data_IF_831855820967
#
_entry.id   IF_831855820967
#
_cell.length_a   1.000
_cell.length_b   1.000
_cell.length_c   1.000
_cell.angle_alpha   90.00
_cell.angle_beta   90.00
_cell.angle_gamma   90.00
#
_symmetry.space_group_name_H-M   'P 1'
#
loop_
_entity.id
_entity.type
_entity.pdbx_description
1 polymer ?
#
# COMPACT_ATOMS: atom_id res chain seq x y z
N UNK A 1 2.36 8.51 6.14
CA UNK A 1 3.23 8.48 4.63
C UNK A 1 3.46 9.50 3.86
N UNK A 2 2.48 10.54 3.67
CA UNK A 2 2.79 11.61 2.46
C UNK A 2 3.52 13.20 2.99
N UNK A 3 4.09 13.20 4.22
CA UNK A 3 4.10 14.44 4.84
C UNK A 3 4.78 16.06 3.63
N UNK A 4 5.02 15.96 2.62
CA UNK A 4 5.24 16.70 1.81
C UNK A 4 3.69 17.04 0.91
N UNK A 5 2.75 17.04 1.42
CA UNK A 5 1.88 16.68 0.57
C UNK A 5 1.09 18.16 0.67
N UNK A 6 0.46 18.74 -0.47
CA UNK A 6 -0.32 19.84 -0.48
C UNK A 6 -1.99 19.80 0.04
N UNK A 7 -2.67 20.85 0.48
CA UNK A 7 -3.82 20.23 1.31
C UNK A 7 -4.90 19.86 0.79
N UNK A 8 -4.61 20.17 -0.91
CA UNK A 8 -5.82 19.35 -1.45
C UNK A 8 -5.74 17.67 -1.99
N UNK A 9 -4.63 17.81 -2.26
CA UNK A 9 -4.04 16.10 -2.52
C UNK A 9 -3.68 15.46 -1.37
N UNK A 10 -3.53 16.05 0.09
CA UNK A 10 -3.65 15.31 1.01
C UNK A 10 -4.91 14.86 1.94
N UNK A 11 -6.04 15.59 1.06
CA UNK A 11 -7.35 15.43 1.10
C UNK A 11 -7.92 14.21 0.38
N UNK A 12 -7.57 14.27 -0.72
CA UNK A 12 -7.63 13.17 -1.74
C UNK A 12 -6.89 11.85 -1.72
N UNK A 13 -5.76 12.11 -1.11
CA UNK A 13 -4.82 10.37 -0.99
C UNK A 13 -5.67 9.96 0.28
N UNK A 14 -6.16 10.84 1.59
CA UNK A 14 -7.26 10.35 2.57
C UNK A 14 -8.51 9.83 1.87
N UNK A 15 -9.23 9.87 0.56
CA UNK A 15 -10.48 9.56 0.27
C UNK A 15 -9.76 8.06 -0.31
N UNK A 16 -8.76 8.23 -1.45
CA UNK A 16 -7.95 6.79 -1.68
C UNK A 16 -7.87 5.86 -1.10
N UNK A 17 -7.53 6.37 0.51
CA UNK A 17 -6.75 5.35 1.22
C UNK A 17 -8.26 4.39 2.10
N UNK A 18 -9.47 5.39 2.43
CA UNK A 18 -10.54 4.89 2.66
C UNK A 18 -11.37 3.19 1.15
N UNK A 19 -11.06 4.29 0.27
CA UNK A 19 -11.29 3.29 -0.32
C UNK A 19 -10.75 2.31 -0.30
N UNK A 20 -9.42 1.77 -1.32
CA UNK A 20 -8.66 0.58 -0.74
C UNK A 20 -8.71 -0.04 1.21
N UNK A 21 -9.25 0.37 1.69
CA UNK A 21 -9.88 -0.55 2.98
C UNK A 21 -11.34 -1.45 2.99
N UNK A 22 -11.72 -1.12 1.36
CA UNK A 22 -12.93 -1.93 1.03
C UNK A 22 -12.30 -3.43 0.72
N UNK A 23 -11.20 -3.46 0.88
CA UNK A 23 -10.61 -4.52 0.51
C UNK A 23 -10.16 -5.78 1.51
N UNK A 24 -10.88 -5.18 3.19
CA UNK A 24 -11.25 -6.02 4.55
C UNK A 24 -12.49 -6.86 4.07
N UNK A 25 -13.43 -5.96 3.05
CA UNK A 25 -14.59 -7.01 2.43
C UNK A 25 -14.76 -8.36 1.60
N UNK A 26 -13.70 -8.11 0.77
CA UNK A 26 -12.76 -9.76 0.09
C UNK A 26 -12.39 -10.86 1.08
N UNK A 27 -11.89 -10.46 2.36
CA UNK A 27 -11.21 -11.76 3.13
C UNK A 27 -12.80 -12.34 4.03
N UNK A 28 -13.58 -11.61 3.93
CA UNK A 28 -14.77 -12.11 4.56
C UNK A 28 -15.70 -13.01 3.58
N UNK A 29 -15.65 -14.48 4.37
CA UNK A 29 -16.34 -15.60 4.12
C UNK A 29 -18.08 -15.41 3.17
N UNK A 30 -18.31 -14.29 3.23
CA UNK A 30 -19.85 -14.02 2.75
C UNK A 30 -20.20 -13.06 1.74
N UNK A 31 -19.26 -12.78 1.07
CA UNK A 31 -19.51 -12.41 -0.53
C UNK A 31 -20.62 -12.23 -1.61
N UNK A 32 -21.52 -13.51 -1.02
CA UNK A 32 -22.70 -14.29 -1.91
C UNK A 32 -23.60 -13.01 -2.04
N UNK A 33 -23.81 -12.02 -0.68
CA UNK A 33 -24.93 -11.13 -0.58
C UNK A 33 -24.60 -9.89 -1.20
N UNK A 34 -22.78 -9.31 -1.61
CA UNK A 34 -23.57 -8.25 -2.23
C UNK A 34 -23.05 -8.59 -4.18
N UNK A 35 -23.07 -9.92 -4.47
CA UNK A 35 -22.78 -9.91 -5.61
C UNK A 35 -24.48 -10.22 -6.28
N UNK A 36 -24.92 -11.06 -5.23
CA UNK A 36 -26.46 -11.61 -5.24
C UNK A 36 -27.19 -10.09 -5.68
N UNK A 37 -27.14 -8.93 -5.22
CA UNK A 37 -27.76 -7.34 -5.78
C UNK A 37 -27.82 -7.54 -6.95
N UNK A 38 -26.40 -7.72 -8.12
CA UNK A 38 -26.48 -7.06 -9.25
C UNK A 38 -26.97 -7.71 -10.32
N UNK A 39 -27.17 -9.17 -10.15
CA UNK A 39 -27.97 -9.87 -11.13
C UNK A 39 -29.86 -9.88 -11.07
N UNK A 40 -29.92 -8.76 -10.48
CA UNK A 40 -31.68 -8.30 -10.42
C UNK A 40 -31.62 -6.66 -10.96
N UNK A 41 -31.42 -6.57 -12.70
CA UNK A 41 -32.62 -5.66 -13.22
C UNK A 41 -32.00 -4.01 -12.35
N UNK A 42 -30.95 -3.90 -12.85
CA UNK A 42 -30.86 -2.33 -12.92
C UNK A 42 -31.41 -1.54 -13.93
N UNK A 43 -32.61 -1.41 -13.92
CA UNK A 43 -33.58 -0.79 -15.01
C UNK A 43 -32.90 0.74 -14.75
N UNK A 44 -32.63 1.05 -15.78
CA UNK A 44 -32.42 2.63 -16.06
C UNK A 44 -33.19 3.76 -15.26
N UNK A 45 -32.48 4.14 -14.28
CA UNK A 45 -32.98 5.08 -13.20
C UNK A 45 -32.58 5.32 -11.68
N UNK A 46 -30.97 4.14 -11.47
CA UNK A 46 -30.79 4.27 -10.35
C UNK A 46 -30.23 5.66 -9.93
N UNK A 47 -30.83 6.57 -8.45
CA UNK A 47 -30.14 7.55 -8.14
C UNK A 47 -28.70 7.12 -7.40
N UNK A 48 -27.38 7.86 -7.97
CA UNK A 48 -26.38 7.79 -7.27
C UNK A 48 -26.13 7.73 -5.71
N UNK A 49 -25.44 6.85 -5.45
CA UNK A 49 -25.73 7.18 -3.65
C UNK A 49 -25.20 7.96 -3.18
N UNK A 50 -24.55 8.31 -2.06
CA UNK A 50 -23.75 9.13 -1.48
C UNK A 50 -22.09 8.86 -1.85
N UNK A 51 -21.97 7.88 -1.84
CA UNK A 51 -20.93 6.98 -1.79
C UNK A 51 -20.03 7.57 -3.59
N UNK A 52 -20.91 6.83 -4.06
CA UNK A 52 -20.85 6.73 -5.62
C UNK A 52 -20.23 8.20 -5.85
N UNK A 53 -21.32 8.98 -5.61
CA UNK A 53 -20.93 10.97 -5.68
C UNK A 53 -19.40 11.32 -5.06
N UNK A 54 -19.19 10.56 -3.93
CA UNK A 54 -17.61 11.03 -3.48
C UNK A 54 -16.52 10.66 -4.17
N UNK A 55 -16.79 9.01 -4.31
CA UNK A 55 -16.10 8.64 -5.49
C UNK A 55 -15.67 9.59 -6.62
N UNK A 56 -16.67 10.03 -7.65
CA UNK A 56 -16.91 10.77 -8.20
C UNK A 56 -15.60 12.06 -8.21
N UNK A 57 -16.22 12.56 -7.44
CA UNK A 57 -15.73 14.26 -7.00
C UNK A 57 -14.14 13.78 -6.67
N UNK A 58 -13.80 13.05 -6.22
CA UNK A 58 -12.41 12.28 -6.01
C UNK A 58 -11.58 12.57 -7.27
N UNK A 59 -12.31 11.79 -8.29
CA UNK A 59 -12.03 11.76 -9.48
C UNK A 59 -11.46 12.85 -9.85
N UNK A 60 -12.98 13.84 -10.17
CA UNK A 60 -13.02 14.91 -10.66
C UNK A 60 -11.95 15.74 -10.43
N UNK A 61 -11.59 16.55 -8.84
CA UNK A 61 -11.02 16.69 -8.36
C UNK A 61 -9.63 16.65 -8.48
N UNK A 62 -9.18 15.04 -8.91
CA UNK A 62 -7.72 14.82 -9.27
C UNK A 62 -7.36 15.23 -10.79
N UNK A 63 -8.40 14.73 -11.51
CA UNK A 63 -8.05 14.97 -13.14
C UNK A 63 -8.08 16.56 -13.00
N UNK A 64 -8.60 17.30 -12.56
CA UNK A 64 -8.08 18.58 -12.31
C UNK A 64 -7.08 19.29 -12.50
N UNK A 65 -6.67 19.34 -10.93
CA UNK A 65 -4.93 18.86 -10.57
C UNK A 65 -4.34 18.48 -11.39
N UNK A 66 -4.58 17.46 -12.42
CA UNK A 66 -3.55 17.03 -13.66
C UNK A 66 -3.63 18.12 -14.56
N UNK A 67 -4.83 18.46 -14.70
CA UNK A 67 -4.94 19.38 -15.88
C UNK A 67 -4.06 20.72 -15.65
N UNK A 68 -4.31 21.03 -14.19
CA UNK A 68 -3.83 22.62 -14.18
C UNK A 68 -2.19 22.48 -13.28
N UNK A 69 -1.43 21.10 -13.41
CA UNK A 69 -0.15 20.77 -13.35
C UNK A 69 0.46 20.49 -14.39
N UNK A 70 -0.32 20.35 -15.28
CA UNK A 70 0.34 19.24 -16.90
C UNK A 70 0.80 18.03 -16.31
N UNK A 71 0.82 17.17 -15.68
CA UNK A 71 1.01 16.01 -15.21
C UNK A 71 0.17 15.30 -15.36
N UNK A 72 0.37 13.47 -14.81
CA UNK A 72 -0.60 12.51 -15.04
C UNK A 72 -0.80 11.93 -13.53
N UNK A 73 -0.32 12.41 -12.44
CA UNK A 73 -0.35 12.03 -11.27
C UNK A 73 -1.31 11.16 -10.07
N UNK A 74 -2.41 12.37 -10.78
CA UNK A 74 -3.80 11.95 -10.37
C UNK A 74 -4.33 10.46 -10.97
N UNK A 75 -4.15 10.60 -12.27
CA UNK A 75 -4.70 9.87 -12.88
C UNK A 75 -4.05 8.26 -13.02
N UNK A 76 -3.02 8.62 -12.69
CA UNK A 76 -2.25 6.99 -12.17
C UNK A 76 -2.29 6.61 -10.52
N UNK A 77 -2.73 7.22 -10.05
CA UNK A 77 -3.44 6.95 -8.47
C UNK A 77 -5.01 5.72 -8.93
N UNK A 78 -5.50 6.62 -9.56
CA UNK A 78 -6.59 6.42 -10.18
C UNK A 78 -6.63 4.83 -10.87
N UNK A 79 -5.59 4.60 -12.19
CA UNK A 79 -5.97 3.55 -12.50
C UNK A 79 -5.10 2.39 -11.77
N UNK A 80 -3.84 2.70 -10.63
CA UNK A 80 -3.70 1.56 -9.96
C UNK A 80 -4.91 1.42 -9.09
N UNK A 81 -5.22 2.40 -8.50
CA UNK A 81 -6.86 1.46 -7.39
C UNK A 81 -7.83 0.60 -8.54
N UNK A 82 -7.95 0.84 -9.31
CA UNK A 82 -8.92 0.50 -11.02
C UNK A 82 -8.16 -0.89 -10.93
N UNK A 83 -6.89 -1.19 -11.27
CA UNK A 83 -6.52 -2.41 -11.37
C UNK A 83 -6.24 -3.23 -10.13
N UNK A 84 -6.56 -2.29 -9.03
CA UNK A 84 -6.59 -3.42 -7.95
C UNK A 84 -8.03 -3.63 -7.44
N UNK A 85 -8.97 -3.22 -7.68
CA UNK A 85 -10.54 -4.01 -7.49
C UNK A 85 -10.50 -4.82 -9.18
N UNK A 86 -9.98 -4.76 -10.30
CA UNK A 86 -10.88 -5.19 -11.63
C UNK A 86 -9.84 -6.72 -11.48
N UNK A 87 -9.13 -6.85 -10.60
CA UNK A 87 -8.29 -8.44 -10.71
C UNK A 87 -8.48 -9.33 -9.67
N UNK A 88 -9.76 -10.32 -10.12
CA UNK A 88 -10.30 -11.34 -9.29
C UNK A 88 -9.84 -12.09 -8.44
N UNK A 89 -9.72 -12.41 -7.56
CA UNK A 89 -8.68 -13.35 -6.55
C UNK A 89 -8.57 -14.38 -7.27
N UNK A 90 -7.04 -14.25 -7.41
CA UNK A 90 -6.50 -15.86 -8.12
C UNK A 90 -6.10 -16.36 -6.67
N UNK A 91 -6.66 -17.49 -6.66
CA UNK A 91 -6.62 -18.52 -5.36
C UNK A 91 -5.30 -18.65 -4.77
N UNK A 92 -4.27 -18.07 -4.77
CA UNK A 92 -2.96 -18.19 -4.32
C UNK A 92 -2.17 -17.07 -3.97
N UNK A 93 -2.35 -15.98 -4.30
CA UNK A 93 -1.36 -14.67 -4.21
C UNK A 93 -2.22 -13.24 -4.22
N UNK A 94 -2.59 -12.63 -4.00
CA UNK A 94 -3.23 -10.93 -4.13
C UNK A 94 -0.75 -10.49 -3.76
N UNK A 95 -0.91 -9.89 -5.21
CA UNK A 95 0.75 -9.86 -5.23
C UNK A 95 0.20 -8.61 -4.58
N UNK A 96 1.14 -8.05 -2.66
CA UNK A 96 1.41 -6.96 -2.35
C UNK A 96 2.11 -6.11 -3.51
N UNK A 97 2.33 -6.26 -4.23
CA UNK A 97 3.07 -5.70 -5.50
C UNK A 97 2.14 -4.85 -5.78
N UNK A 98 0.72 -5.26 -6.29
CA UNK A 98 -0.10 -4.26 -6.60
C UNK A 98 -0.49 -3.06 -5.42
N UNK A 99 -0.80 -3.59 -4.55
CA UNK A 99 -0.96 -2.53 -3.64
C UNK A 99 -0.03 -1.56 -3.17
N UNK A 100 1.25 -2.12 -3.36
CA UNK A 100 2.66 -1.28 -3.62
C UNK A 100 2.64 -0.09 -4.65
N UNK A 101 2.43 -0.86 -5.92
CA UNK A 101 2.44 0.35 -7.08
C UNK A 101 1.44 1.28 -6.80
N UNK A 102 0.09 0.85 -5.85
CA UNK A 102 -0.65 1.77 -5.49
C UNK A 102 0.16 3.16 -4.53
N UNK A 103 0.38 2.28 -3.36
CA UNK A 103 0.85 3.19 -2.40
C UNK A 103 2.51 3.81 -3.13
N UNK A 104 2.92 3.91 -4.27
CA UNK A 104 4.18 4.39 -4.73
C UNK A 104 3.37 5.96 -5.48
N UNK A 105 2.33 5.23 -6.52
CA UNK A 105 1.57 6.23 -6.81
C UNK A 105 1.33 7.06 -6.27
N UNK A 106 0.93 7.33 -5.30
CA UNK A 106 0.41 8.47 -4.02
C UNK A 106 1.35 8.81 -3.79
N UNK A 107 2.94 8.30 -3.43
CA UNK A 107 3.91 9.16 -3.48
C UNK A 107 4.12 10.00 -4.24
N UNK A 108 4.41 9.59 -5.56
CA UNK A 108 4.36 10.48 -6.84
C UNK A 108 3.34 11.80 -6.58
N UNK A 109 2.21 11.56 -6.51
CA UNK A 109 1.30 12.40 -6.34
C UNK A 109 1.05 13.79 -5.44
N UNK A 110 1.62 13.45 -3.94
CA UNK A 110 1.54 14.24 -3.12
C UNK A 110 2.71 15.19 -3.58
N UNK A 111 3.49 14.57 -4.07
CA UNK A 111 4.94 15.78 -4.67
C UNK A 111 4.37 16.48 -6.15
N UNK A 112 3.19 16.04 -6.47
CA UNK A 112 2.99 16.86 -8.00
C UNK A 112 4.06 16.32 -8.50
N UNK A 113 4.70 15.51 -8.73
CA UNK A 113 5.78 15.00 -9.89
C UNK A 113 5.41 14.59 -11.03
N UNK A 114 6.01 14.80 -11.63
CA UNK A 114 5.69 14.16 -13.36
C UNK A 114 6.64 13.27 -13.84
N UNK A 115 7.45 12.72 -12.57
CA UNK A 115 8.89 11.50 -12.84
C UNK A 115 7.55 10.22 -13.04
N UNK A 116 8.37 9.51 -14.79
CA UNK A 116 8.01 8.33 -14.94
C UNK A 116 8.65 7.09 -13.74
N UNK A 117 7.46 7.21 -12.59
CA UNK A 117 8.33 5.86 -11.92
C UNK A 117 8.87 4.22 -12.32
N UNK A 118 8.53 4.08 -13.47
CA UNK A 118 8.75 3.03 -14.55
C UNK A 118 9.91 3.14 -15.23
N UNK A 119 10.58 3.88 -15.13
CA UNK A 119 12.04 4.26 -15.77
C UNK A 119 12.87 3.11 -15.10
N UNK A 120 13.71 2.23 -16.21
CA UNK A 120 14.41 1.04 -15.04
C UNK A 120 15.58 1.58 -14.50
N UNK A 121 15.87 2.48 -14.64
CA UNK A 121 16.99 3.10 -13.48
C UNK A 121 16.27 2.97 -12.07
N UNK A 122 14.86 3.34 -11.78
CA UNK A 122 14.55 3.22 -10.58
C UNK A 122 13.98 2.24 -10.38
N UNK A 123 13.82 0.88 -11.00
CA UNK A 123 13.51 -0.86 -10.92
C UNK A 123 13.76 -1.19 -9.80
N UNK A 124 15.31 -0.97 -9.23
CA UNK A 124 15.49 -2.04 -8.31
C UNK A 124 15.48 -1.25 -7.37
N UNK A 125 15.27 0.16 -7.28
CA UNK A 125 15.18 1.04 -6.32
C UNK A 125 14.01 0.60 -5.31
N UNK A 126 12.94 0.91 -6.38
CA UNK A 126 11.60 0.48 -6.26
C UNK A 126 10.72 -0.62 -5.62
N UNK A 127 11.69 -1.79 -6.11
CA UNK A 127 11.29 -3.30 -5.54
C UNK A 127 12.05 -3.60 -4.16
N UNK A 128 13.09 -2.74 -3.89
CA UNK A 128 13.75 -2.71 -2.41
C UNK A 128 12.29 -2.24 -1.89
N UNK A 129 11.83 -1.01 -2.08
CA UNK A 129 11.06 -0.43 -1.18
C UNK A 129 9.48 -0.94 -1.49
N UNK A 130 9.38 -2.13 -2.26
CA UNK A 130 8.65 -2.73 -2.13
C UNK A 130 8.48 -3.67 -1.05
N UNK A 131 10.17 -4.60 -0.99
CA UNK A 131 10.18 -5.37 0.23
C UNK A 131 10.05 -4.69 1.46
N UNK A 132 10.50 -3.64 1.87
CA UNK A 132 10.84 -2.99 3.13
C UNK A 132 9.29 -3.14 3.35
N UNK A 133 8.51 -2.15 2.81
CA UNK A 133 7.07 -1.78 2.91
C UNK A 133 6.24 -3.14 3.37
N UNK A 134 5.81 -4.27 2.84
CA UNK A 134 6.28 -5.48 2.48
C UNK A 134 6.22 -6.07 3.98
N UNK A 135 7.44 -6.19 4.70
CA UNK A 135 7.73 -7.36 5.81
C UNK A 135 7.27 -6.18 7.05
N UNK A 136 8.07 -4.91 7.20
CA UNK A 136 7.75 -4.17 7.93
C UNK A 136 5.89 -4.48 8.01
N UNK A 137 5.17 -4.20 7.40
CA UNK A 137 3.53 -4.46 7.41
C UNK A 137 3.09 -6.10 8.13
N UNK A 138 4.36 -6.49 7.60
CA UNK A 138 3.59 -8.23 8.15
C UNK A 138 4.15 -8.02 9.63
N UNK A 139 5.58 -7.21 9.94
CA UNK A 139 6.39 -7.54 10.82
C UNK A 139 5.04 -6.92 12.18
N UNK A 140 4.46 -5.76 11.53
CA UNK A 140 3.31 -5.07 12.51
C UNK A 140 2.47 -5.63 12.48
N UNK A 141 1.75 -6.30 11.50
CA UNK A 141 0.58 -7.07 11.24
C UNK A 141 0.18 -8.59 12.43
N UNK A 142 1.73 -8.98 12.36
CA UNK A 142 2.00 -11.00 12.74
C UNK A 142 0.76 -11.44 14.11
N UNK A 143 1.16 -10.40 14.71
CA UNK A 143 -0.11 -10.61 15.81
C UNK A 143 -1.55 -10.67 16.14
N UNK A 144 -2.15 -9.52 15.16
CA UNK A 144 -3.53 -9.55 14.60
C UNK A 144 -3.54 -10.39 13.41
N UNK A 145 -3.12 -10.99 12.86
CA UNK A 145 -3.18 -11.75 11.53
C UNK A 145 -3.15 -13.42 11.99
N UNK A 146 -2.44 -13.92 13.66
CA UNK A 146 -2.49 -14.77 13.99
C UNK A 146 -3.17 -15.33 14.70
N UNK A 147 -3.98 -14.19 15.74
CA UNK A 147 -5.09 -14.21 16.33
C UNK A 147 -6.42 -14.50 15.35
N UNK A 148 -6.46 -13.62 14.10
CA UNK A 148 -7.75 -14.04 13.00
C UNK A 148 -7.26 -15.28 12.49
N UNK A 149 -6.48 -16.05 12.21
CA UNK A 149 -5.88 -17.52 11.59
C UNK A 149 -6.11 -18.68 12.73
N UNK A 150 -5.77 -18.43 14.00
CA UNK A 150 -6.11 -19.16 14.73
C UNK A 150 -7.92 -19.20 15.59
N UNK A 151 -8.57 -17.58 15.26
CA UNK A 151 -9.98 -18.18 15.71
C UNK A 151 -10.74 -18.20 13.94
N UNK A 152 -9.57 -19.19 13.27
CA UNK A 152 -10.59 -19.31 11.59
C UNK A 152 -11.32 -18.21 10.92
N UNK A 153 -10.60 -17.51 11.36
CA UNK A 153 -11.42 -16.04 10.80
C UNK A 153 -10.98 -15.82 9.30
N UNK A 154 -9.76 -15.99 8.94
CA UNK A 154 -8.80 -16.52 7.51
C UNK A 154 -8.41 -17.89 7.77
N UNK A 155 -8.83 -18.48 5.88
CA UNK A 155 -8.25 -19.25 5.76
C UNK A 155 -6.67 -19.62 6.15
N UNK A 156 -5.77 -18.60 5.46
CA UNK A 156 -4.51 -19.19 5.21
C UNK A 156 -3.96 -17.46 6.11
N UNK A 157 -2.63 -17.84 6.29
CA UNK A 157 -1.65 -17.45 7.06
C UNK A 157 -0.75 -16.40 6.23
N UNK A 158 -0.99 -15.69 5.41
CA UNK A 158 -0.07 -15.27 4.49
C UNK A 158 0.76 -14.08 5.06
N UNK A 159 1.92 -14.23 5.73
CA UNK A 159 2.97 -13.61 6.74
C UNK A 159 4.19 -13.80 6.37
N UNK A 160 4.88 -12.86 6.20
CA UNK A 160 6.70 -13.10 6.08
C UNK A 160 7.59 -13.59 6.95
N UNK A 161 6.79 -13.59 8.70
CA UNK A 161 7.15 -14.45 10.00
C UNK A 161 6.82 -15.58 9.82
N UNK A 162 5.36 -16.13 9.33
CA UNK A 162 4.85 -17.29 9.50
C UNK A 162 6.07 -18.08 8.50
N UNK A 163 6.24 -17.60 7.10
CA UNK A 163 7.11 -18.00 6.13
C UNK A 163 8.54 -18.45 6.72
N UNK A 164 9.13 -17.81 7.30
CA UNK A 164 10.16 -17.97 7.81
C UNK A 164 10.45 -18.87 8.77
N UNK A 165 9.90 -18.77 9.69
CA UNK A 165 9.29 -19.75 10.73
C UNK A 165 9.72 -21.08 9.70
N UNK A 166 8.37 -21.17 8.93
CA UNK A 166 8.35 -22.51 8.19
C UNK A 166 9.26 -23.12 7.07
N UNK A 167 10.02 -22.12 6.55
CA UNK A 167 11.35 -22.10 5.63
C UNK A 167 12.99 -22.68 6.65
N UNK A 168 12.89 -22.05 8.00
CA UNK A 168 14.16 -22.23 8.46
C UNK A 168 14.14 -23.36 9.75
N UNK A 169 12.30 -23.81 9.96
CA UNK A 169 12.04 -24.65 10.70
C UNK A 169 12.78 -24.51 11.87
N UNK A 170 12.12 -23.06 12.40
CA UNK A 170 12.17 -22.48 13.44
C UNK A 170 11.05 -23.02 14.69
N UNK A 171 11.23 -23.23 16.10
CA UNK A 171 10.54 -23.78 17.05
C UNK A 171 9.42 -22.98 17.54
N UNK A 172 9.74 -21.54 18.01
CA UNK A 172 9.16 -20.91 18.40
C UNK A 172 8.82 -19.40 17.50
N UNK A 173 8.16 -18.46 17.49
CA UNK A 173 7.69 -17.38 16.95
C UNK A 173 9.20 -15.98 16.89
N UNK A 174 9.34 -15.94 18.63
CA UNK A 174 10.61 -15.01 18.46
C UNK A 174 11.62 -14.91 17.78
N UNK A 175 12.30 -16.25 17.81
CA UNK A 175 13.61 -15.72 17.20
C UNK A 175 13.17 -15.47 15.78
N UNK A 176 11.79 -15.97 15.16
CA UNK A 176 11.69 -16.20 13.67
C UNK A 176 11.44 -14.44 13.97
N UNK A 177 10.33 -13.61 15.00
CA UNK A 177 10.37 -11.91 14.77
C UNK A 177 11.91 -11.28 14.22
N UNK A 178 12.89 -12.10 15.31
CA UNK A 178 14.07 -11.80 15.28
C UNK A 178 14.83 -11.42 13.64
N UNK A 179 14.66 -12.67 13.15
CA UNK A 179 15.22 -13.02 11.82
C UNK A 179 14.66 -12.12 10.63
N UNK A 180 12.98 -12.16 10.77
CA UNK A 180 12.39 -11.30 9.72
C UNK A 180 12.86 -9.63 9.87
N UNK A 181 12.92 -9.38 11.42
CA UNK A 181 13.34 -7.75 11.72
C UNK A 181 14.96 -7.60 11.07
N UNK A 182 16.07 -9.02 10.94
CA UNK A 182 16.82 -8.67 10.47
C UNK A 182 16.85 -8.87 8.96
N UNK A 183 15.90 -9.22 7.89
CA UNK A 183 15.91 -9.59 6.96
C UNK A 183 15.22 -7.58 6.72
N UNK A 184 14.54 -7.26 7.29
CA UNK A 184 13.82 -6.01 7.03
C UNK A 184 15.14 -4.67 7.07
N UNK A 185 15.73 -4.81 8.47
CA UNK A 185 17.28 -4.16 8.23
C UNK A 185 18.34 -4.34 7.57
N UNK A 186 18.69 -5.47 6.78
CA UNK A 186 19.44 -5.64 5.73
C UNK A 186 18.64 -4.69 3.84
N UNK A 187 17.25 -5.02 3.93
CA UNK A 187 17.03 -4.52 2.67
C UNK A 187 17.44 -2.44 3.16
N UNK A 188 16.87 -2.26 4.11
CA UNK A 188 17.35 -1.10 4.39
C UNK A 188 18.72 -0.23 3.94
N UNK A 189 19.81 -1.24 4.32
CA UNK A 189 21.16 -1.56 3.52
C UNK A 189 20.99 -1.49 1.84
N UNK A 190 20.62 -2.24 1.92
CA UNK A 190 20.64 -2.36 0.50
C UNK A 190 19.70 -1.00 -0.30
N UNK A 191 18.92 -0.26 0.41
CA UNK A 191 18.30 0.52 -0.29
C UNK A 191 19.32 1.81 0.07
N UNK A 192 20.01 2.16 0.66
CA UNK A 192 21.15 2.78 1.00
C UNK A 192 22.04 3.10 0.12
N UNK A 193 22.72 1.69 -0.17
CA UNK A 193 23.57 1.00 -1.16
C UNK A 193 22.87 1.83 -3.00
N UNK A 194 21.51 0.98 -2.89
CA UNK A 194 21.18 1.56 -4.29
C UNK A 194 21.32 3.10 -4.74
N UNK A 195 20.51 3.37 -3.35
CA UNK A 195 20.81 5.53 -3.49
C UNK A 195 22.19 5.43 -4.15
N UNK A 196 22.94 5.71 -2.83
CA UNK A 196 23.75 5.93 -3.68
C UNK A 196 24.83 5.98 -5.16
N UNK A 197 24.19 4.32 -5.74
CA UNK A 197 24.81 3.55 -6.99
C UNK A 197 23.53 5.11 -8.08
N UNK A 198 22.71 5.36 -7.63
CA UNK A 198 21.84 5.75 -8.53
C UNK A 198 22.37 7.42 -8.46
N UNK A 199 23.16 8.35 -7.09
CA UNK A 199 23.25 9.46 -7.30
C UNK A 199 24.60 9.14 -7.85
N UNK A 200 25.84 8.38 -7.98
CA UNK A 200 26.28 7.92 -8.65
C UNK A 200 26.93 7.79 -10.28
N UNK A 201 26.08 6.93 -10.14
CA UNK A 201 26.32 6.01 -11.45
C UNK A 201 25.44 6.66 -12.54
N UNK A 202 24.12 7.12 -12.05
CA UNK A 202 22.86 7.58 -12.74
C UNK A 202 22.91 9.10 -13.12
N UNK A 203 22.25 9.78 -14.14
CA UNK A 203 22.20 10.87 -14.44
C UNK A 203 20.48 11.35 -13.57
N UNK A 204 20.77 11.50 -12.33
CA UNK A 204 19.56 11.66 -11.84
C UNK A 204 19.20 13.35 -11.79
N UNK A 205 17.86 13.48 -12.53
CA UNK A 205 17.37 14.60 -11.97
C UNK A 205 16.54 14.74 -10.96
N UNK A 206 16.69 16.61 -10.19
CA UNK A 206 16.21 16.61 -8.95
C UNK A 206 14.51 16.56 -8.99
N UNK A 207 13.74 16.01 -10.05
CA UNK A 207 12.76 15.84 -9.72
C UNK A 207 12.58 14.00 -9.44
N UNK A 208 13.28 13.26 -9.52
CA UNK A 208 13.85 11.84 -9.04
C UNK A 208 14.47 11.67 -8.00
N UNK A 209 15.46 12.74 -7.35
CA UNK A 209 15.58 12.72 -6.45
C UNK A 209 14.88 12.92 -5.02
N UNK A 210 13.84 14.12 -5.43
CA UNK A 210 13.05 14.58 -4.59
C UNK A 210 11.64 13.33 -4.86
N UNK A 211 11.84 12.60 -5.91
CA UNK A 211 10.53 11.09 -5.85
C UNK A 211 11.39 10.10 -4.66
N UNK A 212 12.20 10.06 -4.79
CA UNK A 212 13.50 9.16 -3.96
C UNK A 212 12.75 9.70 -2.52
N UNK A 213 13.20 11.00 -1.82
CA UNK A 213 12.95 11.05 -0.95
C UNK A 213 11.48 11.11 -0.19
N UNK A 214 10.21 11.18 -1.68
CA UNK A 214 8.93 10.98 -1.10
C UNK A 214 8.37 8.86 -0.94
N UNK A 215 9.13 8.67 -1.35
CA UNK A 215 9.27 7.31 -1.42
C UNK A 215 9.90 6.86 -0.04
N UNK A 216 11.10 7.82 0.68
CA UNK A 216 12.11 7.23 1.45
C UNK A 216 10.28 7.74 3.11
N UNK A 217 9.44 8.47 3.16
CA UNK A 217 9.07 9.04 3.95
C UNK A 217 7.40 8.37 3.85
N UNK A 218 7.27 7.33 2.78
CA UNK A 218 6.55 6.48 2.93
C UNK A 218 6.69 5.70 3.40
N UNK A 219 8.21 4.79 3.45
CA UNK A 219 8.91 3.64 3.98
C UNK A 219 8.38 3.84 5.41
N UNK A 220 9.04 5.10 6.10
CA UNK A 220 9.24 5.37 6.97
C UNK A 220 7.93 6.08 7.76
N UNK A 221 7.24 6.33 6.86
CA UNK A 221 5.57 6.86 8.07
C UNK A 221 4.83 5.19 7.63
N UNK A 222 5.30 4.35 6.71
CA UNK A 222 4.21 3.00 6.67
C UNK A 222 4.39 2.24 8.10
N UNK A 223 5.73 2.46 8.57
CA UNK A 223 6.78 1.72 9.31
C UNK A 223 6.14 2.54 10.99
N UNK A 224 6.34 3.91 11.37
CA UNK A 224 5.98 4.38 11.90
C UNK A 224 3.76 4.44 12.42
N UNK A 225 3.72 4.33 11.69
CA UNK A 225 1.93 3.87 10.98
C UNK A 225 1.76 2.74 11.98
N UNK A 226 2.65 1.35 11.59
CA UNK A 226 2.72 0.00 11.98
C UNK A 226 3.40 -0.10 13.53
N UNK A 227 3.52 0.95 14.28
CA UNK A 227 3.88 1.19 15.75
C UNK A 227 2.79 1.78 16.34
N UNK A 228 2.11 2.83 15.99
CA UNK A 228 1.30 4.14 16.44
C UNK A 228 0.19 3.88 16.51
N UNK A 229 -0.62 2.97 15.55
CA UNK A 229 -2.16 3.06 15.01
C UNK A 229 -2.41 1.67 16.31
N UNK A 230 -3.75 2.22 16.28
CA UNK A 230 -4.35 1.02 17.06
C UNK A 230 -4.82 -0.42 16.04
N UNK A 231 -4.62 -0.21 14.97
CA UNK A 231 -5.07 -1.14 13.88
C UNK A 231 -3.73 -2.48 13.92
N UNK A 232 -2.90 -2.12 14.56
CA UNK A 232 -1.72 -3.17 14.78
C UNK A 232 -1.77 -3.28 16.31
N UNK A 233 -1.43 -2.25 17.53
CA UNK A 233 -0.89 -2.73 18.44
C UNK A 233 -2.64 -2.76 19.00
N UNK A 234 -2.77 -3.71 19.62
CA UNK A 234 -4.01 -4.06 20.70
C UNK A 234 -4.42 -2.71 21.95
N UNK A 235 -5.10 -2.54 22.52
CA UNK A 235 -5.67 -1.24 23.74
C UNK A 235 -4.00 -1.49 24.62
N UNK A 236 -3.69 -3.02 24.86
CA UNK A 236 -2.80 -3.31 25.76
C UNK A 236 -1.20 -2.00 25.45
N UNK A 237 -1.23 -1.41 24.23
CA UNK A 237 -0.01 -0.47 23.77
C UNK A 237 -0.17 0.86 24.18
N UNK A 238 -1.25 1.26 24.86
CA UNK A 238 -1.73 2.42 24.62
C UNK A 238 -1.16 3.19 26.11
N UNK A 239 -0.49 4.58 25.35
CA UNK A 239 0.37 5.45 26.63
C UNK A 239 -0.74 6.07 27.34
N UNK A 240 -0.15 5.98 28.88
CA UNK A 240 -0.92 6.49 29.75
C UNK A 240 -1.32 7.53 29.57
#
# INVERSE_FOLDING_TARGET
MYPDSEQIREKLLADFHVYIMFDEFWGMNDFGLLYQSDEAEFETGTTRTPLQGRIDETVDESEELDRLTGNTAGREVIDQMVLFFDTPPKKKYRTLEEFIQFVLACAKFSINSSVDINAPKLQSFRRLVRHHISVANDLGSFEKEMKAFHAAKTLYMINAVQMAKELIDMPTYDPTLGITQAVQMQIETDIDQQIHRLMEEEDMTSAECKYIDAALFTMTGNLHASIVLSRYGSEKWRPE
#
